data_IF_508922412066
#
_entry.id   IF_508922412066
#
_cell.length_a   1.000
_cell.length_b   1.000
_cell.length_c   1.000
_cell.angle_alpha   90.00
_cell.angle_beta   90.00
_cell.angle_gamma   90.00
#
_symmetry.space_group_name_H-M   'P 1'
#
loop_
_entity.id
_entity.type
_entity.pdbx_description
1 polymer ?
#
# COMPACT_ATOMS: atom_id res chain seq x y z
N UNK A 1 -13.82 10.44 27.22
CA UNK A 1 -12.53 10.71 26.33
C UNK A 1 -12.98 10.60 24.85
N UNK A 2 -12.84 11.58 23.95
CA UNK A 2 -12.77 11.66 22.25
C UNK A 2 -11.77 10.94 22.13
N UNK A 3 -11.76 9.43 22.11
CA UNK A 3 -10.53 9.10 21.50
C UNK A 3 -10.34 8.90 19.59
N UNK A 4 -9.75 8.95 19.40
CA UNK A 4 -9.13 8.80 18.07
C UNK A 4 -9.16 7.38 17.42
N UNK A 5 -10.37 7.13 17.14
CA UNK A 5 -10.25 5.98 15.86
C UNK A 5 -9.75 5.80 14.74
N UNK A 6 -9.40 4.99 14.64
CA UNK A 6 -8.60 4.83 13.00
C UNK A 6 -9.50 3.48 12.77
N UNK A 7 -10.35 3.63 11.47
CA UNK A 7 -10.84 3.06 10.63
C UNK A 7 -9.65 2.15 9.34
N UNK A 8 -9.85 0.83 10.28
CA UNK A 8 -9.12 -0.37 9.67
C UNK A 8 -9.13 -0.35 8.27
N UNK A 9 -10.91 -0.38 8.25
CA UNK A 9 -11.72 -1.22 6.70
C UNK A 9 -11.14 -0.15 5.52
N UNK A 10 -10.97 1.50 5.92
CA UNK A 10 -10.54 2.46 4.93
C UNK A 10 -9.17 2.42 5.06
N UNK A 11 -8.49 1.72 5.54
CA UNK A 11 -6.65 1.55 5.53
C UNK A 11 -6.55 1.03 4.66
N UNK A 12 -7.16 -0.32 4.83
CA UNK A 12 -7.15 -1.14 3.78
C UNK A 12 -7.73 -1.45 2.32
N UNK A 13 -8.76 -0.69 2.02
CA UNK A 13 -9.31 0.07 0.85
C UNK A 13 -8.33 0.58 0.27
N UNK A 14 -7.64 1.87 1.22
CA UNK A 14 -6.56 2.77 0.57
C UNK A 14 -5.82 1.43 0.08
N UNK A 15 -5.44 0.65 0.96
CA UNK A 15 -3.88 0.02 0.28
C UNK A 15 -4.12 -0.80 -0.71
N UNK A 16 -5.31 -1.38 -1.10
CA UNK A 16 -5.75 -2.49 -2.32
C UNK A 16 -5.99 -1.55 -3.54
N UNK A 17 -6.23 -0.07 -2.95
CA UNK A 17 -6.53 0.92 -4.24
C UNK A 17 -5.26 1.62 -5.07
N UNK A 18 -4.42 1.65 -3.61
CA UNK A 18 -2.86 1.91 -3.98
C UNK A 18 -2.31 0.54 -5.06
N UNK A 19 -2.14 -0.77 -4.72
CA UNK A 19 -1.92 -1.54 -5.88
C UNK A 19 -2.70 -2.25 -7.06
N UNK A 20 -4.21 -1.57 -6.67
CA UNK A 20 -4.80 -1.39 -8.07
C UNK A 20 -4.27 -0.88 -9.06
N UNK A 21 -4.04 0.41 -8.76
CA UNK A 21 -3.30 1.25 -9.52
C UNK A 21 -2.04 1.10 -10.25
N UNK A 22 -1.25 0.65 -9.04
CA UNK A 22 0.57 0.24 -9.51
C UNK A 22 -0.20 -0.93 -10.93
N UNK A 23 -0.99 -2.01 -10.21
CA UNK A 23 -1.57 -2.92 -11.22
C UNK A 23 -1.94 -2.43 -13.07
N UNK A 24 -2.45 -1.18 -12.97
CA UNK A 24 -2.64 -0.55 -13.93
C UNK A 24 -1.91 0.02 -14.90
N UNK A 25 -1.06 0.61 -13.93
CA UNK A 25 -0.09 1.47 -14.74
C UNK A 25 1.15 0.25 -15.09
N UNK A 26 1.36 -1.25 -14.48
CA UNK A 26 2.27 -2.40 -15.00
C UNK A 26 1.61 -2.36 -16.42
N UNK A 27 0.24 -2.67 -16.72
CA UNK A 27 -0.30 -2.75 -18.01
C UNK A 27 -0.57 -2.03 -18.95
N UNK A 28 -0.19 -0.74 -18.42
CA UNK A 28 -0.09 0.36 -19.83
C UNK A 28 1.55 1.12 -20.29
N UNK A 29 2.27 0.26 -20.42
CA UNK A 29 3.77 0.89 -20.03
C UNK A 29 4.37 1.78 -21.33
N UNK A 30 5.73 2.43 -20.46
CA UNK A 30 6.18 3.40 -21.26
C UNK A 30 6.15 2.88 -22.71
N UNK A 31 7.10 1.48 -23.04
CA UNK A 31 7.22 1.23 -23.58
C UNK A 31 6.54 0.55 -24.87
N UNK A 32 5.31 0.61 -24.58
CA UNK A 32 4.03 0.45 -25.54
C UNK A 32 3.47 1.79 -26.45
N UNK A 33 4.53 3.02 -26.24
CA UNK A 33 4.11 4.27 -26.49
C UNK A 33 5.50 4.34 -27.05
N UNK A 34 6.70 3.74 -26.95
CA UNK A 34 7.99 3.87 -27.60
C UNK A 34 7.92 3.30 -29.04
N UNK A 35 8.42 3.64 -30.18
CA UNK A 35 8.02 3.65 -31.47
C UNK A 35 9.91 3.56 -31.95
N UNK A 36 10.16 2.61 -32.89
CA UNK A 36 11.86 2.46 -33.66
C UNK A 36 12.28 3.80 -33.93
N UNK A 37 13.50 4.01 -34.06
CA UNK A 37 13.91 5.06 -34.46
C UNK A 37 13.94 5.23 -35.91
N UNK A 38 13.74 4.58 -36.60
CA UNK A 38 13.40 4.41 -37.96
C UNK A 38 11.79 4.97 -38.45
N UNK A 39 10.99 4.70 -37.34
CA UNK A 39 9.31 5.26 -37.52
C UNK A 39 9.41 7.06 -37.21
N UNK A 40 10.50 7.70 -37.18
CA UNK A 40 10.82 9.20 -37.65
C UNK A 40 11.68 9.56 -38.31
N UNK A 41 11.18 10.31 -39.36
CA UNK A 41 11.90 11.00 -40.55
C UNK A 41 13.00 11.83 -40.06
N UNK A 42 13.00 12.28 -38.65
CA UNK A 42 14.45 12.89 -38.58
C UNK A 42 15.00 12.32 -36.90
N UNK A 43 16.13 12.16 -37.40
CA UNK A 43 17.44 11.74 -36.10
C UNK A 43 16.79 12.40 -34.62
N UNK A 44 16.62 13.93 -34.42
CA UNK A 44 16.88 14.79 -33.28
C UNK A 44 15.56 14.49 -32.86
N UNK A 45 14.59 14.17 -33.70
CA UNK A 45 12.62 13.61 -32.83
C UNK A 45 13.00 12.33 -32.58
N UNK A 46 13.63 11.23 -33.10
CA UNK A 46 13.74 9.72 -32.49
C UNK A 46 14.32 9.92 -31.65
N UNK A 47 15.75 10.83 -31.55
CA UNK A 47 16.21 10.96 -30.20
C UNK A 47 15.71 11.58 -28.92
N UNK A 48 14.80 12.88 -28.91
CA UNK A 48 14.01 13.14 -28.28
C UNK A 48 13.29 12.63 -27.66
N UNK A 49 12.44 11.85 -28.11
CA UNK A 49 11.04 10.59 -27.84
C UNK A 49 11.93 9.62 -27.20
N UNK A 50 12.72 9.24 -27.29
CA UNK A 50 13.39 8.27 -26.80
C UNK A 50 14.07 8.61 -25.20
N UNK A 51 14.77 10.30 -25.27
CA UNK A 51 14.69 10.73 -24.03
C UNK A 51 14.20 10.72 -23.09
N UNK A 52 12.96 10.97 -23.79
CA UNK A 52 11.58 11.41 -22.79
C UNK A 52 11.02 10.17 -22.55
N UNK A 53 10.96 9.23 -23.32
CA UNK A 53 10.56 7.89 -22.45
C UNK A 53 11.29 7.04 -21.62
N UNK A 54 12.58 6.92 -21.42
CA UNK A 54 13.42 6.60 -20.97
C UNK A 54 13.22 7.62 -19.62
N UNK A 55 13.01 9.05 -19.26
CA UNK A 55 12.94 9.40 -18.44
C UNK A 55 11.71 9.24 -17.79
N UNK A 56 10.64 9.30 -18.34
CA UNK A 56 8.76 8.86 -17.82
C UNK A 56 9.12 7.27 -17.41
N UNK A 57 10.04 6.61 -18.34
CA UNK A 57 10.03 5.41 -17.02
C UNK A 57 10.64 5.03 -16.12
N UNK A 58 11.94 5.82 -15.39
CA UNK A 58 12.36 6.05 -14.73
C UNK A 58 11.56 7.01 -13.47
N UNK A 59 10.57 7.56 -14.06
CA UNK A 59 9.72 8.45 -12.80
C UNK A 59 8.56 7.10 -12.19
N UNK A 60 7.81 6.68 -13.54
CA UNK A 60 6.92 5.65 -13.23
C UNK A 60 6.97 4.57 -12.52
N UNK A 61 8.63 4.07 -12.38
CA UNK A 61 8.85 3.05 -11.68
C UNK A 61 9.54 4.00 -10.31
N UNK A 62 10.05 4.75 -10.37
CA UNK A 62 10.33 5.36 -8.72
C UNK A 62 8.99 5.62 -8.27
N UNK A 63 7.60 6.38 -8.76
CA UNK A 63 6.67 6.38 -8.55
C UNK A 63 5.81 5.05 -7.87
N UNK A 64 6.19 3.92 -8.50
CA UNK A 64 5.72 2.83 -8.80
C UNK A 64 6.16 2.16 -7.13
N UNK A 65 7.22 2.43 -7.14
CA UNK A 65 8.42 1.67 -5.40
C UNK A 65 8.00 2.74 -4.68
N UNK A 66 7.84 3.84 -4.46
CA UNK A 66 7.22 4.83 -3.50
C UNK A 66 5.83 4.59 -2.79
N UNK A 67 5.06 3.84 -3.94
CA UNK A 67 3.57 3.60 -3.93
C UNK A 67 3.13 2.21 -3.20
N UNK A 68 4.47 1.61 -3.57
CA UNK A 68 4.65 -0.31 -2.98
C UNK A 68 4.79 0.04 -1.49
N UNK A 69 5.44 1.38 -0.77
CA UNK A 69 6.01 1.77 0.40
C UNK A 69 4.98 1.68 1.24
N UNK A 70 3.74 2.88 0.48
CA UNK A 70 2.64 3.42 1.05
C UNK A 70 1.58 2.17 1.38
N UNK A 71 1.74 1.25 0.49
CA UNK A 71 0.86 0.53 0.10
C UNK A 71 1.14 -0.55 1.57
N UNK A 72 2.32 -1.09 1.73
CA UNK A 72 2.81 -1.95 2.90
C UNK A 72 2.85 -1.32 4.34
N UNK A 73 3.06 0.48 4.49
CA UNK A 73 2.68 0.99 5.91
C UNK A 73 1.54 0.99 6.09
N UNK A 74 0.46 1.46 5.07
CA UNK A 74 -0.89 1.16 5.23
C UNK A 74 -1.59 -0.18 6.11
N UNK A 75 -1.01 -1.19 5.67
CA UNK A 75 -1.52 -2.65 5.90
C UNK A 75 -0.18 -2.83 7.49
N UNK A 76 0.66 -2.59 7.21
CA UNK A 76 1.48 -2.49 8.83
C UNK A 76 0.49 -1.88 10.03
N UNK A 77 0.20 -0.53 9.87
CA UNK A 77 -0.97 0.15 10.76
C UNK A 77 -1.84 -0.66 11.30
N UNK A 78 -2.76 -1.61 10.07
CA UNK A 78 -3.36 -2.07 10.07
C UNK A 78 -3.91 -3.38 11.15
N UNK A 79 -2.55 -3.76 10.50
CA UNK A 79 -1.71 -5.67 11.86
C UNK A 79 -1.39 -4.42 12.88
N UNK A 80 -0.55 -3.99 13.32
CA UNK A 80 -0.34 -3.22 14.61
C UNK A 80 -1.59 -2.93 15.55
N UNK A 81 -2.66 -1.90 14.45
CA UNK A 81 -4.01 -1.80 15.96
C UNK A 81 -4.76 -2.80 15.22
N UNK A 82 -4.70 -4.22 14.89
CA UNK A 82 -5.28 -5.48 15.48
C UNK A 82 -5.06 -6.12 16.63
N UNK A 83 -3.44 -6.57 16.49
CA UNK A 83 -2.60 -6.92 17.42
C UNK A 83 -2.65 -6.49 19.17
N UNK A 84 -2.92 -4.62 18.92
CA UNK A 84 -3.15 -4.14 20.42
C UNK A 84 -4.98 -4.37 20.47
N UNK A 85 -5.72 -4.47 19.54
CA UNK A 85 -6.93 -4.91 20.18
C UNK A 85 -7.43 -6.45 20.40
N UNK A 86 -6.65 -7.07 20.16
CA UNK A 86 -6.19 -8.52 20.09
C UNK A 86 -6.02 -8.73 21.37
N UNK A 87 -4.35 -8.09 22.04
CA UNK A 87 -4.12 -8.12 22.86
C UNK A 87 -4.18 -7.69 24.64
N UNK A 88 -5.48 -6.22 24.03
CA UNK A 88 -6.29 -5.98 24.69
C UNK A 88 -7.75 -6.72 25.17
N UNK A 89 -8.12 -7.19 24.05
CA UNK A 89 -9.09 -8.52 24.61
C UNK A 89 -8.95 -9.32 25.03
N UNK A 90 -7.85 -10.25 25.01
CA UNK A 90 -7.20 -11.14 25.50
C UNK A 90 -7.05 -10.92 27.29
N UNK A 91 -6.45 -9.29 27.34
CA UNK A 91 -6.14 -9.21 28.94
C UNK A 91 -7.65 -9.00 30.30
N UNK A 92 -8.32 -8.61 29.12
CA UNK A 92 -10.05 -8.06 29.20
C UNK A 92 -10.79 -9.86 30.22
N UNK A 93 -10.32 -10.19 28.78
CA UNK A 93 -10.86 -12.29 29.10
C UNK A 93 -10.17 -12.68 30.49
N UNK A 94 -8.84 -12.77 30.23
CA UNK A 94 -7.94 -13.55 31.55
C UNK A 94 -8.61 -12.53 32.94
N UNK A 95 -8.87 -11.85 32.87
CA UNK A 95 -9.50 -11.27 33.62
C UNK A 95 -10.61 -11.12 35.02
N UNK A 96 -11.85 -11.51 33.08
CA UNK A 96 -12.82 -12.19 33.80
C UNK A 96 -12.81 -13.89 34.18
N UNK A 97 -11.87 -14.71 33.77
CA UNK A 97 -11.63 -15.33 33.82
C UNK A 97 -11.30 -16.12 35.29
N UNK A 98 -10.06 -14.97 35.58
CA UNK A 98 -9.64 -14.60 37.07
C UNK A 98 -10.68 -14.43 38.32
N UNK A 99 -11.35 -13.93 38.10
CA UNK A 99 -12.52 -13.20 38.72
C UNK A 99 -13.79 -13.80 39.19
N UNK A 100 -14.14 -15.18 38.28
CA UNK A 100 -14.86 -16.04 38.09
C UNK A 100 -14.50 -17.08 39.35
N UNK A 101 -13.25 -17.53 39.33
CA UNK A 101 -12.77 -18.25 40.88
C UNK A 101 -13.20 -17.68 42.03
N UNK A 102 -14.35 -18.00 42.58
CA UNK A 102 -14.82 -17.31 44.01
C UNK A 102 -14.14 -18.13 44.78
N UNK A 103 -13.32 -17.77 45.60
CA UNK A 103 -12.25 -18.33 46.60
C UNK A 103 -13.22 -18.50 48.12
N UNK A 104 -14.21 -18.04 47.96
CA UNK A 104 -15.26 -18.46 49.12
C UNK A 104 -16.55 -19.40 48.56
N UNK A 105 -16.50 -20.30 47.60
CA UNK A 105 -16.90 -21.45 47.47
C UNK A 105 -16.91 -22.93 47.87
N UNK A 106 -15.93 -22.66 49.19
CA UNK A 106 -16.01 -23.81 49.40
C UNK A 106 -16.06 -24.00 51.10
#
# INVERSE_FOLDING_TARGET
MDGFRVDLTALTHASEGVRDAINAMNRSKVSDIDSPADAFVHDRLATTVAEFCDRWNEGVRNLTEDAKEISGRLDHCVQAYRHTDEATRAHFEGILQRGGDDPAAQ
#
